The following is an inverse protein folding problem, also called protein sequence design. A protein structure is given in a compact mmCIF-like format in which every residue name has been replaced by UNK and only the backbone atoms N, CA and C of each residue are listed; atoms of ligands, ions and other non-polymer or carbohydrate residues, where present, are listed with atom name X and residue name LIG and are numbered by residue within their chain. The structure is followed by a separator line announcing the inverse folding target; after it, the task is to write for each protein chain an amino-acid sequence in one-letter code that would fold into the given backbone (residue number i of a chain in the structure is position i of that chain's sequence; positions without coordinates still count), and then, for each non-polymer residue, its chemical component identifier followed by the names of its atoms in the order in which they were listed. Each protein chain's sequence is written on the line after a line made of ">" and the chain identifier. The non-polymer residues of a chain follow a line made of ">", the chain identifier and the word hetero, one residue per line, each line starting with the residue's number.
data_IF_756861649700
#
_entry.id   IF_756861649700
#
_cell.length_a   1.000
_cell.length_b   1.000
_cell.length_c   1.000
_cell.angle_alpha   90.00
_cell.angle_beta   90.00
_cell.angle_gamma   90.00
#
_symmetry.space_group_name_H-M   'P 1'
#
loop_
_entity.id
_entity.type
_entity.pdbx_description
1 polymer ?
#
# COMPACT_ATOMS: atom_id res chain seq x y z
N UNK A 1 -49.49 35.38 15.34
CA UNK A 1 -49.90 34.25 14.67
C UNK A 1 -49.13 34.51 14.22
N UNK A 2 -47.77 34.05 13.72
CA UNK A 2 -46.51 34.08 12.30
C UNK A 2 -45.94 33.30 12.35
N UNK A 3 -45.55 32.14 11.26
CA UNK A 3 -45.27 30.90 11.52
C UNK A 3 -44.22 30.79 11.42
N UNK A 4 -43.12 30.18 12.17
CA UNK A 4 -42.12 29.93 12.03
C UNK A 4 -41.58 29.13 10.51
N UNK A 5 -41.05 29.35 9.48
CA UNK A 5 -40.22 28.55 8.47
C UNK A 5 -39.25 27.47 9.04
N UNK A 6 -39.44 26.54 8.69
CA UNK A 6 -38.86 25.09 9.03
C UNK A 6 -37.87 24.79 8.12
N UNK A 7 -36.54 25.58 8.92
CA UNK A 7 -35.21 24.79 7.65
C UNK A 7 -34.69 23.60 7.84
N UNK A 8 -35.25 23.18 6.68
CA UNK A 8 -34.87 21.70 6.68
C UNK A 8 -33.65 22.11 6.45
N UNK A 9 -32.54 21.08 7.04
CA UNK A 9 -31.18 20.51 6.95
C UNK A 9 -31.50 19.00 6.69
N UNK A 10 -32.01 19.11 5.41
CA UNK A 10 -31.03 17.52 5.17
C UNK A 10 -29.53 17.18 4.92
N UNK A 11 -29.56 16.47 5.75
CA UNK A 11 -28.67 15.32 6.46
C UNK A 11 -27.99 14.40 5.63
N UNK A 12 -27.10 14.86 4.76
CA UNK A 12 -26.56 13.71 3.90
C UNK A 12 -25.93 12.75 4.72
N UNK A 13 -26.55 11.65 5.26
CA UNK A 13 -25.93 10.14 5.41
C UNK A 13 -24.89 9.35 4.55
N UNK A 14 -23.73 10.46 4.89
CA UNK A 14 -22.67 9.67 4.04
C UNK A 14 -22.83 8.12 4.79
N UNK A 15 -22.68 7.14 3.98
CA UNK A 15 -22.17 6.03 4.06
C UNK A 15 -21.26 5.81 3.67
N UNK A 16 -20.59 5.56 4.82
CA UNK A 16 -18.76 5.04 4.45
C UNK A 16 -19.15 3.73 4.19
N UNK A 17 -19.37 2.88 2.92
CA UNK A 17 -18.85 2.01 2.95
C UNK A 17 -17.06 1.56 3.25
N UNK A 18 -17.59 1.14 4.62
CA UNK A 18 -15.86 0.49 5.16
C UNK A 18 -15.22 -0.39 3.75
N UNK A 19 -14.29 -0.27 3.27
CA UNK A 19 -13.61 -1.32 2.38
C UNK A 19 -13.04 -2.02 3.32
N UNK A 20 -13.45 -2.94 3.52
CA UNK A 20 -13.14 -3.80 4.83
C UNK A 20 -11.67 -4.59 4.54
N UNK A 21 -11.11 -4.92 5.01
CA UNK A 21 -9.65 -6.22 4.77
C UNK A 21 -10.62 -7.11 4.15
N UNK A 22 -10.51 -7.40 2.03
CA UNK A 22 -10.82 -7.85 1.15
C UNK A 22 -10.03 -9.35 0.91
N UNK A 23 -10.23 -10.18 1.18
CA UNK A 23 -8.76 -11.41 0.72
C UNK A 23 -8.98 -11.04 -0.90
N UNK A 24 -7.55 -10.76 -1.21
CA UNK A 24 -6.99 -10.66 -2.31
C UNK A 24 -5.86 -11.42 -3.10
N UNK A 25 -5.89 -12.48 -4.06
CA UNK A 25 -5.30 -12.59 -4.30
C UNK A 25 -3.67 -12.00 -4.46
N UNK A 26 -2.25 -13.00 -4.14
CA UNK A 26 -1.33 -12.32 -4.34
C UNK A 26 -0.67 -11.64 -5.89
N UNK A 27 -0.93 -10.76 -5.93
CA UNK A 27 0.10 -9.79 -7.22
C UNK A 27 1.36 -9.76 -7.49
N UNK A 28 2.20 -9.89 -6.58
CA UNK A 28 3.43 -9.66 -6.71
C UNK A 28 4.51 -9.81 -7.92
N UNK A 29 4.15 -10.90 -8.28
CA UNK A 29 4.34 -11.66 -10.11
C UNK A 29 4.06 -10.73 -11.04
N UNK A 30 2.79 -10.06 -10.59
CA UNK A 30 2.20 -9.16 -11.88
C UNK A 30 3.02 -8.03 -12.14
N UNK A 31 3.02 -7.14 -13.10
CA UNK A 31 3.22 -5.82 -13.27
C UNK A 31 2.31 -5.13 -13.74
N UNK A 32 2.43 -3.75 -13.20
CA UNK A 32 1.27 -2.86 -13.05
C UNK A 32 0.01 -2.87 -14.13
N UNK A 33 -0.79 -2.11 -13.53
CA UNK A 33 -1.90 -1.78 -14.81
C UNK A 33 -1.05 -0.59 -15.61
N UNK A 34 -2.13 0.14 -16.38
CA UNK A 34 -1.45 1.16 -17.56
C UNK A 34 -1.99 2.56 -16.46
N UNK A 35 -2.22 2.37 -15.65
CA UNK A 35 -2.50 3.80 -14.67
C UNK A 35 -0.93 3.89 -13.60
N UNK A 36 -0.67 5.12 -13.99
CA UNK A 36 0.28 6.28 -13.16
C UNK A 36 0.07 5.68 -11.67
N UNK A 37 -0.50 4.82 -10.75
CA UNK A 37 -0.68 4.54 -9.56
C UNK A 37 -0.02 3.07 -9.07
N UNK A 38 0.69 2.60 -9.58
CA UNK A 38 1.52 1.27 -9.30
C UNK A 38 2.51 1.41 -9.31
N UNK A 39 3.86 0.94 -8.68
CA UNK A 39 4.97 0.69 -9.07
C UNK A 39 5.39 -0.92 -8.42
N UNK A 40 6.15 -1.58 -9.28
CA UNK A 40 6.68 -3.06 -8.75
C UNK A 40 7.69 -3.52 -9.30
N UNK A 41 8.20 -4.36 -8.41
CA UNK A 41 9.95 -4.37 -8.85
C UNK A 41 9.58 -5.37 -9.92
N UNK A 42 8.74 -5.70 -10.42
CA UNK A 42 8.39 -6.84 -11.42
C UNK A 42 7.91 -6.19 -13.30
N UNK A 43 8.30 -4.78 -12.75
CA UNK A 43 7.92 -4.10 -13.79
C UNK A 43 9.07 -3.47 -14.22
N UNK A 44 9.18 -3.54 -15.66
CA UNK A 44 10.44 -2.67 -16.68
C UNK A 44 10.34 -1.34 -17.18
N UNK A 45 9.10 -1.04 -17.36
CA UNK A 45 8.35 0.74 -17.61
C UNK A 45 9.24 1.49 -16.59
N UNK A 46 9.77 2.78 -16.92
CA UNK A 46 10.77 3.42 -15.80
C UNK A 46 9.53 4.57 -14.84
N UNK A 47 7.84 4.56 -15.21
CA UNK A 47 7.55 5.14 -14.56
C UNK A 47 6.93 4.06 -13.43
N UNK A 48 6.02 2.88 -13.37
CA UNK A 48 6.14 1.49 -12.43
C UNK A 48 7.61 0.65 -12.20
N UNK A 49 8.58 0.78 -12.61
CA UNK A 49 9.50 0.10 -11.84
C UNK A 49 10.01 0.27 -10.54
N UNK A 50 10.59 -0.46 -9.73
CA UNK A 50 11.57 -0.33 -8.67
C UNK A 50 12.36 -0.81 -8.48
N UNK A 51 13.61 -0.29 -8.33
CA UNK A 51 14.99 -1.36 -7.82
C UNK A 51 14.48 -2.68 -7.35
N UNK A 52 15.67 -3.16 -7.40
CA UNK A 52 15.49 -4.74 -6.58
C UNK A 52 15.63 -4.37 -5.24
N UNK A 53 15.30 -5.21 -3.94
CA UNK A 53 15.34 -4.78 -2.84
C UNK A 53 16.15 -6.08 -2.31
N UNK A 54 17.65 -6.21 -1.98
CA UNK A 54 18.05 -7.37 -2.02
C UNK A 54 18.33 -7.70 -0.56
N UNK A 55 17.92 -8.81 0.04
CA UNK A 55 18.01 -8.73 1.48
C UNK A 55 19.26 -9.32 2.32
N UNK A 56 19.44 -9.27 3.43
CA UNK A 56 20.63 -9.39 4.17
C UNK A 56 20.35 -11.11 4.13
N UNK A 57 21.45 -11.68 5.24
CA UNK A 57 21.05 -12.94 5.38
C UNK A 57 20.58 -12.95 6.23
N UNK A 58 19.35 -14.47 6.14
CA UNK A 58 18.30 -14.52 7.63
C UNK A 58 17.29 -13.60 7.57
N UNK A 59 16.61 -12.73 6.54
CA UNK A 59 15.74 -11.67 7.11
C UNK A 59 14.69 -12.56 6.92
N UNK A 60 13.57 -12.22 7.79
CA UNK A 60 12.65 -13.01 8.22
C UNK A 60 11.17 -11.47 7.56
N UNK A 61 10.05 -12.27 7.24
CA UNK A 61 8.90 -11.56 6.84
C UNK A 61 8.43 -10.94 8.21
N UNK A 62 8.48 -11.46 9.18
CA UNK A 62 8.07 -10.47 10.55
C UNK A 62 8.94 -9.75 10.77
N UNK A 63 10.13 -9.23 10.72
CA UNK A 63 10.67 -8.46 10.53
C UNK A 63 10.69 -6.89 8.93
N UNK A 64 10.31 -7.17 8.01
CA UNK A 64 10.03 -6.72 7.38
C UNK A 64 8.48 -6.19 7.47
N UNK A 65 7.42 -6.83 8.10
CA UNK A 65 6.25 -6.22 8.88
C UNK A 65 6.49 -5.40 9.64
N UNK A 66 7.06 -5.34 10.67
CA UNK A 66 7.41 -4.80 11.47
C UNK A 66 7.99 -3.09 11.38
N UNK A 67 8.73 -3.50 10.05
CA UNK A 67 8.90 -2.64 9.31
C UNK A 67 7.83 -1.69 8.49
N UNK A 68 6.93 -2.49 7.56
CA UNK A 68 6.25 -1.90 6.89
C UNK A 68 5.41 -1.21 7.72
N UNK A 69 4.63 -1.70 8.59
CA UNK A 69 3.61 -1.48 10.14
C UNK A 69 3.93 0.25 10.67
N UNK A 70 5.24 0.82 10.75
CA UNK A 70 5.50 1.99 10.82
C UNK A 70 5.21 2.83 9.73
N UNK A 71 5.04 3.16 8.41
CA UNK A 71 4.68 3.42 7.40
C UNK A 71 3.23 3.96 7.57
N UNK A 72 3.16 5.47 6.96
CA UNK A 72 1.39 6.31 7.58
C UNK A 72 0.52 5.72 6.73
N UNK A 73 -0.53 5.24 8.29
CA UNK A 73 -1.40 4.57 8.00
C UNK A 73 -1.57 3.24 7.58
N UNK A 74 -0.41 2.28 7.78
CA UNK A 74 -0.24 1.10 7.60
C UNK A 74 -0.81 0.18 8.66
N UNK A 75 -1.55 -1.05 7.93
CA UNK A 75 -2.15 -2.35 8.60
C UNK A 75 -2.12 -3.79 7.73
N UNK A 76 -1.52 -3.93 8.09
CA UNK A 76 -1.53 -5.63 7.81
C UNK A 76 -3.02 -6.27 7.37
N UNK A 77 -2.96 -6.68 6.31
CA UNK A 77 -4.34 -6.91 5.64
C UNK A 77 -4.35 -8.69 5.40
N UNK A 78 -3.09 -9.06 5.07
CA UNK A 78 -3.13 -10.74 4.97
C UNK A 78 -1.57 -11.11 4.84
N UNK A 79 -0.97 -12.02 5.81
CA UNK A 79 0.14 -12.47 6.13
C UNK A 79 0.16 -14.49 5.82
N UNK A 80 0.97 -14.50 4.99
CA UNK A 80 1.71 -16.09 5.09
C UNK A 80 3.11 -16.20 5.01
N UNK A 81 3.49 -17.38 4.83
CA UNK A 81 5.11 -17.48 5.27
C UNK A 81 6.54 -16.72 4.31
N UNK A 82 5.79 -16.56 3.40
CA UNK A 82 6.18 -15.73 2.47
C UNK A 82 5.70 -14.55 1.48
N UNK A 83 4.13 -14.16 2.25
CA UNK A 83 4.01 -13.37 1.42
C UNK A 83 3.07 -12.02 2.44
N UNK A 84 3.32 -11.39 2.41
CA UNK A 84 2.40 -9.70 2.99
C UNK A 84 1.45 -8.76 2.37
N UNK A 85 0.66 -8.69 2.79
CA UNK A 85 -0.07 -7.17 2.21
C UNK A 85 -0.64 -6.41 3.63
N UNK A 86 0.11 -4.96 3.04
CA UNK A 86 -0.32 -4.54 3.96
C UNK A 86 -1.12 -3.20 3.26
N UNK A 87 -2.26 -2.87 4.01
CA UNK A 87 -3.64 -1.74 3.53
C UNK A 87 -2.60 -0.04 4.11
N UNK A 88 -2.40 0.88 2.94
CA UNK A 88 -1.77 1.83 3.31
C UNK A 88 -3.32 2.96 3.38
N UNK A 89 -3.36 3.21 4.51
CA UNK A 89 -4.59 4.49 4.21
C UNK A 89 -4.12 6.06 4.08
N UNK A 90 -4.51 7.02 3.10
CA UNK A 90 -4.07 8.18 3.16
C UNK A 90 -4.81 8.73 4.58
N UNK A 91 -4.08 10.16 5.08
CA UNK A 91 -4.80 10.46 5.84
C UNK A 91 -5.87 11.38 5.48
N UNK A 92 -6.44 12.10 4.45
CA UNK A 92 -7.04 13.35 4.01
C UNK A 92 -7.73 12.61 2.88
N UNK A 93 -7.72 11.83 2.07
CA UNK A 93 -8.41 11.69 0.91
C UNK A 93 -9.81 10.09 1.65
N UNK A 94 -8.71 9.53 2.38
CA UNK A 94 -9.07 7.60 2.48
C UNK A 94 -8.40 6.70 1.43
N UNK A 95 -8.18 7.24 0.58
CA UNK A 95 -7.57 5.89 -0.42
C UNK A 95 -6.94 5.17 0.44
N UNK A 96 -6.99 3.97 -0.46
CA UNK A 96 -6.52 2.46 0.11
C UNK A 96 -5.66 2.24 -1.10
N UNK A 97 -4.56 2.12 -0.33
CA UNK A 97 -3.08 1.33 -1.14
C UNK A 97 -2.95 -0.03 -0.81
N UNK A 98 -2.54 -1.20 -1.46
CA UNK A 98 -1.98 -2.46 -1.29
C UNK A 98 -0.86 -2.03 -1.30
N UNK A 99 0.21 -2.42 -0.02
CA UNK A 99 1.50 -2.99 -0.55
C UNK A 99 1.51 -4.34 -0.34
N UNK A 100 2.09 -5.05 -1.17
CA UNK A 100 2.05 -6.33 -1.06
C UNK A 100 4.09 -6.57 -1.23
N UNK A 101 4.39 -7.69 -0.92
CA UNK A 101 5.62 -7.83 -0.12
C UNK A 101 5.87 -9.26 0.04
N UNK A 102 6.87 -9.60 -1.14
CA UNK A 102 7.03 -11.33 -0.88
C UNK A 102 8.69 -11.73 -1.03
N UNK A 103 8.84 -12.34 0.12
CA UNK A 103 10.58 -12.83 -0.23
C UNK A 103 10.66 -13.84 -1.23
N UNK A 104 11.29 -13.52 -1.98
CA UNK A 104 11.81 -15.27 -3.14
C UNK A 104 13.23 -14.78 -3.32
N UNK A 105 13.63 -16.22 -3.15
CA UNK A 105 15.20 -16.24 -3.30
C UNK A 105 16.58 -15.16 -2.88
N UNK A 106 15.96 -14.72 -1.93
CA UNK A 106 17.17 -13.76 -0.85
C UNK A 106 16.60 -12.28 -1.42
N UNK A 107 15.35 -12.13 -2.05
CA UNK A 107 14.86 -10.93 -2.70
C UNK A 107 13.59 -10.57 -2.35
N UNK A 108 13.22 -9.51 -1.72
CA UNK A 108 11.73 -8.89 -1.35
C UNK A 108 11.50 -7.89 -2.90
N UNK A 109 10.28 -9.18 -3.23
CA UNK A 109 9.50 -8.36 -4.43
C UNK A 109 8.60 -7.28 -3.37
N UNK A 110 8.25 -6.09 -4.53
CA UNK A 110 7.32 -5.12 -3.74
C UNK A 110 6.50 -4.52 -4.78
N UNK A 111 4.98 -4.78 -4.42
CA UNK A 111 3.91 -4.07 -5.63
C UNK A 111 3.11 -2.67 -4.41
N UNK A 112 3.25 -1.56 -5.09
CA UNK A 112 2.87 -0.81 -4.15
C UNK A 112 1.78 -0.17 -5.09
N UNK A 113 0.17 -0.59 -5.27
CA UNK A 113 -0.60 0.08 -5.81
C UNK A 113 -2.41 0.57 -5.48
N UNK A 114 -2.35 1.44 -5.94
CA UNK A 114 -3.93 2.50 -5.27
C UNK A 114 -4.81 1.40 -5.85
N UNK A 115 -6.09 1.35 -5.29
CA UNK A 115 -7.08 0.42 -5.45
C UNK A 115 -8.25 1.06 -6.47
N UNK A 116 -8.10 2.61 -6.16
CA UNK A 116 -9.39 3.51 -7.34
C UNK A 116 -8.46 4.78 -7.46
N UNK A 117 -9.24 4.75 -8.27
CA UNK A 117 -8.70 6.77 -8.87
C UNK A 117 -7.42 6.12 -9.94
N UNK A 118 -7.16 6.77 -10.81
CA UNK A 118 -6.55 6.95 -12.05
C UNK A 118 -4.46 7.48 -11.89
N UNK A 119 -4.78 8.23 -11.06
CA UNK A 119 -3.21 8.92 -10.73
C UNK A 119 -3.10 8.75 -8.79
N UNK A 120 -2.19 8.57 -8.25
CA UNK A 120 -1.92 9.02 -7.00
C UNK A 120 -0.72 9.95 -6.68
N UNK A 121 -0.53 10.83 -7.60
CA UNK A 121 0.73 11.65 -7.76
C UNK A 121 1.87 11.05 -7.29
N UNK A 122 2.50 9.82 -7.60
CA UNK A 122 3.80 9.24 -6.98
C UNK A 122 3.75 9.05 -5.33
N UNK A 123 2.40 8.41 -4.38
CA UNK A 123 2.59 7.99 -3.48
C UNK A 123 2.86 6.93 -3.26
N UNK A 124 2.52 6.09 -4.23
CA UNK A 124 2.94 4.67 -4.06
C UNK A 124 4.67 4.07 -4.29
N UNK A 125 4.78 5.01 -5.22
CA UNK A 125 6.48 5.59 -5.44
C UNK A 125 7.06 5.95 -4.07
N UNK A 126 6.74 6.74 -4.24
CA UNK A 126 7.38 7.59 -1.99
C UNK A 126 7.13 6.51 -1.21
N UNK A 127 6.00 5.46 -1.13
CA UNK A 127 5.88 4.52 -0.10
C UNK A 127 7.28 3.47 -0.13
N UNK A 128 6.97 2.79 -1.54
CA UNK A 128 8.14 2.09 -1.89
C UNK A 128 9.82 2.64 -1.29
N UNK A 129 9.82 3.65 -1.63
CA UNK A 129 11.18 4.19 -1.42
C UNK A 129 11.53 4.83 -0.24
N UNK A 130 10.21 5.29 0.98
CA UNK A 130 10.35 5.12 1.93
C UNK A 130 10.62 3.51 3.02
N UNK A 131 9.55 2.44 2.67
CA UNK A 131 10.54 1.13 2.79
C UNK A 131 11.67 1.09 2.57
N UNK A 132 12.23 1.24 1.45
CA UNK A 132 13.92 0.93 1.26
C UNK A 132 14.56 1.78 2.50
N UNK A 133 14.36 2.77 2.65
CA UNK A 133 14.95 3.80 3.65
C UNK A 133 15.12 3.02 4.76
N UNK A 134 13.88 3.03 5.07
CA UNK A 134 13.71 2.00 6.75
C UNK A 134 14.71 0.80 6.84
N UNK A 135 14.23 -0.47 5.78
CA UNK A 135 14.68 -1.64 5.82
C UNK A 135 16.32 -1.53 5.78
N UNK A 136 16.73 -0.58 4.74
CA UNK A 136 18.16 -0.19 4.88
C UNK A 136 18.76 -0.16 6.33
N UNK A 137 18.05 1.12 7.09
CA UNK A 137 18.44 1.69 8.16
C UNK A 137 18.22 0.50 9.42
N UNK A 138 17.48 -0.55 9.23
CA UNK A 138 17.40 -1.72 9.88
C UNK A 138 18.18 -2.84 9.88
N UNK A 139 19.25 -2.65 8.75
CA UNK A 139 20.17 -3.41 8.21
C UNK A 139 19.57 -5.01 7.10
N UNK A 140 17.92 -4.49 7.14
CA UNK A 140 17.42 -5.93 6.36
C UNK A 140 17.68 -5.96 4.96
N UNK A 141 17.85 -4.99 4.04
CA UNK A 141 18.71 -4.86 2.55
C UNK A 141 20.26 -3.79 2.42
N UNK A 142 20.29 -5.02 1.88
CA UNK A 142 22.11 -4.26 1.29
C UNK A 142 21.65 -2.86 0.17
#
# INVERSE_FOLDING_TARGET
>A
MKKAALLSLSLLTLTACSQGITDMKDRTSSPCGDKPNCVSTQDDREQHALAEFDLSESVTLDQIEQVALTLPGAKTASKTEDYLRVECTSRIMRFVDDLELKITDGKLIVRSESRTGHSDFGVNRKRADQLRASLKSEGLIK
#
